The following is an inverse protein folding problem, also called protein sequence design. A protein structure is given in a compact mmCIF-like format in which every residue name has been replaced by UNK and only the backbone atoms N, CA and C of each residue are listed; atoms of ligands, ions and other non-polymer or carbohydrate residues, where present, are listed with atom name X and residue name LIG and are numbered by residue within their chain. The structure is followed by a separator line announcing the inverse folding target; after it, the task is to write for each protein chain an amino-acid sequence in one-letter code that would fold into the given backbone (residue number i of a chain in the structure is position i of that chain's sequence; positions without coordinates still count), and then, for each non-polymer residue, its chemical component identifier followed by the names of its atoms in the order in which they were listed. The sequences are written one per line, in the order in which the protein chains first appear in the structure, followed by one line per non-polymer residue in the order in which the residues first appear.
data_IF_431196343765
#
_entry.id   IF_431196343765
#
_cell.length_a   1.000
_cell.length_b   1.000
_cell.length_c   1.000
_cell.angle_alpha   90.00
_cell.angle_beta   90.00
_cell.angle_gamma   90.00
#
_symmetry.space_group_name_H-M   'P 1'
#
loop_
_entity.id
_entity.type
_entity.pdbx_description
1 polymer ?
#
# COMPACT_ATOMS: atom_id res chain seq x y z
N UNK A 1 -118.76 22.37 -35.12
CA UNK A 1 -117.06 22.05 -34.47
C UNK A 1 -116.61 22.17 -35.52
N UNK A 2 -115.59 23.53 -36.02
CA UNK A 2 -114.81 23.47 -37.40
C UNK A 2 -113.89 22.55 -36.98
N UNK A 3 -113.89 21.79 -38.55
CA UNK A 3 -112.58 20.71 -38.83
C UNK A 3 -111.33 20.96 -38.51
N UNK A 4 -111.46 22.67 -38.30
CA UNK A 4 -109.72 23.26 -38.44
C UNK A 4 -109.46 23.09 -36.74
N UNK A 5 -110.46 23.64 -36.07
CA UNK A 5 -109.76 23.12 -34.86
C UNK A 5 -109.67 22.36 -34.61
N UNK A 6 -110.08 20.85 -34.67
CA UNK A 6 -109.59 19.55 -34.17
C UNK A 6 -107.85 19.04 -34.79
N UNK A 7 -107.93 19.81 -36.22
CA UNK A 7 -106.28 19.58 -36.81
C UNK A 7 -105.62 20.05 -35.98
N UNK A 8 -105.50 21.54 -35.38
CA UNK A 8 -105.37 22.23 -34.38
C UNK A 8 -104.58 21.49 -33.61
N UNK A 9 -105.33 20.89 -32.58
CA UNK A 9 -105.42 20.62 -31.46
C UNK A 9 -104.07 19.71 -31.49
N UNK A 10 -104.71 18.75 -32.65
CA UNK A 10 -103.82 17.39 -32.74
C UNK A 10 -102.23 17.98 -33.16
N UNK A 11 -101.83 19.17 -34.02
CA UNK A 11 -100.50 19.34 -34.41
C UNK A 11 -99.76 19.93 -33.04
N UNK A 12 -100.76 20.54 -32.27
CA UNK A 12 -100.18 21.12 -30.86
C UNK A 12 -100.19 20.22 -29.85
N UNK A 13 -100.75 18.83 -30.06
CA UNK A 13 -100.20 17.78 -28.98
C UNK A 13 -99.05 17.23 -29.63
N UNK A 14 -98.90 16.94 -31.13
CA UNK A 14 -97.83 16.20 -31.22
C UNK A 14 -96.79 16.97 -31.44
N UNK A 15 -96.76 18.21 -31.21
CA UNK A 15 -95.57 19.12 -31.04
C UNK A 15 -94.87 19.33 -29.66
N UNK A 16 -96.17 19.26 -28.81
CA UNK A 16 -95.52 19.22 -27.27
C UNK A 16 -94.67 17.70 -26.83
N UNK A 17 -95.43 16.78 -27.64
CA UNK A 17 -94.63 15.27 -27.30
C UNK A 17 -93.36 15.52 -27.94
N UNK A 18 -93.36 16.00 -28.94
CA UNK A 18 -91.99 16.40 -29.95
C UNK A 18 -91.05 16.94 -29.09
N UNK A 19 -91.12 17.84 -28.10
CA UNK A 19 -90.55 18.87 -27.49
C UNK A 19 -90.28 18.34 -26.16
N UNK A 20 -90.88 17.30 -25.10
CA UNK A 20 -90.31 16.61 -24.50
C UNK A 20 -89.72 15.62 -24.64
N UNK A 21 -89.85 15.21 -25.94
CA UNK A 21 -88.51 13.97 -25.82
C UNK A 21 -87.55 14.17 -26.69
N UNK A 22 -86.90 15.65 -27.22
CA UNK A 22 -86.01 16.51 -27.40
C UNK A 22 -85.68 17.30 -26.60
N UNK A 23 -86.44 17.87 -25.48
CA UNK A 23 -85.86 18.28 -24.02
C UNK A 23 -85.24 17.03 -23.41
N UNK A 24 -85.59 15.71 -23.13
CA UNK A 24 -85.34 14.67 -22.35
C UNK A 24 -83.64 14.11 -22.84
N UNK A 25 -83.66 14.40 -24.31
CA UNK A 25 -82.39 13.97 -24.75
C UNK A 25 -81.13 15.05 -24.71
N UNK A 26 -81.75 16.21 -24.58
CA UNK A 26 -80.95 17.81 -24.49
C UNK A 26 -80.38 17.37 -23.10
N UNK A 27 -81.24 17.14 -22.31
CA UNK A 27 -81.03 16.89 -20.40
C UNK A 27 -79.59 15.83 -20.31
N UNK A 28 -79.93 14.62 -21.29
CA UNK A 28 -78.67 13.75 -21.66
C UNK A 28 -77.76 14.24 -21.55
N UNK A 29 -78.06 14.66 -22.85
CA UNK A 29 -76.81 15.13 -23.66
C UNK A 29 -75.65 16.20 -22.73
N UNK A 30 -76.69 17.18 -22.24
CA UNK A 30 -76.00 17.92 -20.94
C UNK A 30 -75.20 17.03 -19.91
N UNK A 31 -75.33 16.40 -19.34
CA UNK A 31 -75.37 15.33 -18.12
C UNK A 31 -74.79 14.54 -18.88
N UNK A 32 -73.93 14.05 -20.21
CA UNK A 32 -73.04 13.62 -20.11
C UNK A 32 -71.84 14.58 -20.36
N UNK A 33 -72.14 15.92 -21.06
CA UNK A 33 -70.80 16.85 -21.06
C UNK A 33 -70.49 17.08 -19.85
N UNK A 34 -71.07 17.78 -18.82
CA UNK A 34 -71.24 17.66 -17.47
C UNK A 34 -69.85 16.60 -16.76
N UNK A 35 -70.43 15.44 -16.90
CA UNK A 35 -69.45 14.37 -16.46
C UNK A 35 -68.13 14.30 -17.37
N UNK A 36 -68.08 14.90 -18.82
CA UNK A 36 -66.70 14.81 -19.07
C UNK A 36 -66.14 16.24 -18.79
N UNK A 37 -66.82 17.25 -18.57
CA UNK A 37 -66.03 18.35 -17.99
C UNK A 37 -65.24 17.95 -16.61
N UNK A 38 -66.22 17.42 -15.77
CA UNK A 38 -65.63 17.26 -14.56
C UNK A 38 -64.40 16.39 -14.43
N UNK A 39 -64.74 15.22 -15.16
CA UNK A 39 -63.82 14.08 -15.48
C UNK A 39 -62.42 14.54 -15.67
N UNK A 40 -62.45 16.04 -16.92
CA UNK A 40 -61.46 16.94 -17.58
C UNK A 40 -61.38 17.87 -16.72
N UNK A 41 -61.67 18.53 -15.79
CA UNK A 41 -61.17 19.16 -14.30
C UNK A 41 -60.58 18.30 -13.64
N UNK A 42 -61.17 17.38 -12.92
CA UNK A 42 -60.26 16.19 -12.16
C UNK A 42 -58.69 15.96 -13.07
N UNK A 43 -58.81 15.54 -14.08
CA UNK A 43 -57.42 14.96 -14.97
C UNK A 43 -56.60 16.25 -15.02
N UNK A 44 -56.76 17.29 -15.27
CA UNK A 44 -56.32 18.36 -15.10
C UNK A 44 -55.76 19.00 -13.89
N UNK A 45 -56.10 18.67 -12.93
CA UNK A 45 -56.02 19.14 -11.69
C UNK A 45 -54.93 18.00 -10.92
N UNK A 46 -54.94 16.86 -11.28
CA UNK A 46 -54.09 15.68 -11.29
C UNK A 46 -52.75 15.71 -12.34
N UNK A 47 -52.78 16.20 -12.90
CA UNK A 47 -51.68 16.51 -14.35
C UNK A 47 -50.84 17.94 -13.76
N UNK A 48 -51.61 19.00 -13.13
CA UNK A 48 -51.38 20.11 -13.13
C UNK A 48 -50.46 19.70 -11.51
N UNK A 49 -51.09 18.80 -10.65
CA UNK A 49 -49.72 18.52 -9.43
C UNK A 49 -48.33 17.32 -9.88
N UNK A 50 -48.93 16.89 -10.82
CA UNK A 50 -47.35 15.95 -11.79
C UNK A 50 -46.51 16.84 -12.32
N UNK A 51 -47.35 17.62 -12.54
CA UNK A 51 -46.20 18.55 -13.80
C UNK A 51 -45.28 19.49 -12.43
N UNK A 52 -46.32 19.80 -11.61
CA UNK A 52 -45.74 20.85 -10.51
C UNK A 52 -44.90 19.93 -9.87
N UNK A 53 -45.05 18.77 -9.83
CA UNK A 53 -43.66 17.65 -8.61
C UNK A 53 -42.37 17.26 -9.41
N UNK A 54 -43.15 17.37 -10.71
CA UNK A 54 -41.65 17.16 -12.28
C UNK A 54 -40.54 18.42 -12.01
N UNK A 55 -41.25 19.51 -12.12
CA UNK A 55 -40.95 20.72 -12.12
C UNK A 55 -40.07 20.69 -11.14
N UNK A 56 -40.41 20.60 -10.05
CA UNK A 56 -39.49 20.59 -8.63
C UNK A 56 -38.86 19.60 -9.10
N UNK A 57 -38.76 18.78 -9.21
CA UNK A 57 -37.48 17.23 -9.41
C UNK A 57 -36.49 17.90 -10.00
N UNK A 58 -37.04 17.99 -11.15
CA UNK A 58 -36.36 18.75 -12.17
C UNK A 58 -35.01 19.99 -12.00
N UNK A 59 -35.76 21.45 -10.95
CA UNK A 59 -35.15 22.35 -10.42
C UNK A 59 -34.04 21.61 -9.28
N UNK A 60 -34.28 20.56 -8.53
CA UNK A 60 -33.14 20.16 -8.05
C UNK A 60 -32.44 19.40 -8.45
N UNK A 61 -32.65 18.19 -9.60
CA UNK A 61 -31.55 17.79 -10.03
C UNK A 61 -30.68 18.51 -10.68
N UNK A 62 -31.13 19.81 -11.42
CA UNK A 62 -30.11 20.97 -11.63
C UNK A 62 -29.72 21.58 -10.82
N UNK A 63 -30.01 21.60 -9.85
CA UNK A 63 -29.02 22.71 -8.56
C UNK A 63 -28.08 21.78 -8.36
N UNK A 64 -28.24 19.89 -8.19
CA UNK A 64 -27.76 19.07 -8.07
C UNK A 64 -26.24 18.83 -8.52
N UNK A 65 -26.88 18.69 -10.10
CA UNK A 65 -25.92 18.74 -11.08
C UNK A 65 -24.93 20.34 -11.67
N UNK A 66 -25.68 21.56 -11.54
CA UNK A 66 -24.71 22.83 -11.10
C UNK A 66 -24.05 22.74 -9.76
N UNK A 67 -24.34 22.41 -8.86
CA UNK A 67 -23.26 22.01 -7.56
C UNK A 67 -22.13 21.22 -7.69
N UNK A 68 -22.07 19.72 -8.47
CA UNK A 68 -21.43 19.34 -8.47
C UNK A 68 -20.56 19.43 -9.61
N UNK A 69 -21.19 20.43 -10.99
CA UNK A 69 -20.59 20.86 -11.78
C UNK A 69 -19.08 22.05 -11.31
N UNK A 70 -19.95 22.85 -10.57
CA UNK A 70 -19.53 23.76 -9.96
C UNK A 70 -18.15 23.10 -9.35
N UNK A 71 -17.83 21.90 -8.55
CA UNK A 71 -16.94 21.27 -8.32
C UNK A 71 -15.81 20.57 -8.99
N UNK A 72 -16.29 20.88 -10.72
CA UNK A 72 -15.56 19.77 -11.72
C UNK A 72 -16.22 20.59 -12.99
N UNK A 73 -15.07 21.60 -12.68
CA UNK A 73 -14.80 22.29 -13.61
C UNK A 73 -14.52 22.09 -15.29
N UNK A 74 -14.31 23.06 -16.23
CA UNK A 74 -13.85 22.56 -17.80
C UNK A 74 -13.27 20.84 -17.57
N UNK A 75 -13.66 20.34 -18.82
CA UNK A 75 -13.01 19.18 -18.87
C UNK A 75 -12.61 18.99 -20.38
N UNK A 76 -11.84 18.53 -20.93
CA UNK A 76 -11.14 18.19 -21.76
C UNK A 76 -10.97 16.24 -22.06
N UNK A 77 -11.60 15.98 -23.41
CA UNK A 77 -10.57 14.78 -23.71
C UNK A 77 -9.88 14.96 -24.33
N UNK A 78 -8.84 14.25 -24.37
CA UNK A 78 -7.39 15.27 -24.98
C UNK A 78 -6.72 13.38 -25.25
N UNK A 79 -5.99 13.51 -26.79
CA UNK A 79 -5.44 11.81 -27.44
C UNK A 79 -4.26 12.30 -26.19
N UNK A 80 -4.08 10.94 -25.52
CA UNK A 80 -2.34 10.97 -24.73
C UNK A 80 -1.78 10.35 -25.36
N UNK A 81 -0.55 10.52 -25.77
CA UNK A 81 0.24 9.36 -25.95
C UNK A 81 1.92 9.69 -24.98
N UNK A 82 2.34 8.24 -23.85
CA UNK A 82 2.96 8.25 -23.62
C UNK A 82 4.36 9.01 -23.98
N UNK A 83 5.19 9.55 -24.03
CA UNK A 83 6.04 10.11 -24.55
C UNK A 83 7.64 9.51 -24.22
N UNK A 84 7.61 9.21 -22.89
CA UNK A 84 8.67 8.68 -21.60
C UNK A 84 8.40 8.01 -20.55
N UNK A 85 8.69 7.03 -20.85
CA UNK A 85 8.10 5.52 -19.84
C UNK A 85 9.02 5.82 -18.54
N UNK A 86 10.64 6.76 -18.17
CA UNK A 86 11.01 6.64 -17.29
C UNK A 86 10.55 7.73 -16.45
N UNK A 87 10.34 9.31 -16.97
CA UNK A 87 10.07 10.76 -16.62
C UNK A 87 8.35 10.40 -16.26
N UNK A 88 7.38 9.44 -17.48
CA UNK A 88 6.38 10.09 -17.04
C UNK A 88 5.37 11.20 -17.77
N UNK A 89 6.48 11.53 -19.03
CA UNK A 89 6.44 12.77 -20.01
C UNK A 89 5.11 12.16 -20.66
N UNK A 90 3.88 13.00 -20.49
CA UNK A 90 3.37 12.46 -21.87
C UNK A 90 3.02 13.70 -22.74
N UNK A 91 2.83 13.33 -23.85
CA UNK A 91 2.17 13.98 -24.80
C UNK A 91 0.47 14.53 -25.06
N UNK A 92 -0.30 15.94 -25.48
CA UNK A 92 -1.24 15.54 -25.09
C UNK A 92 -1.73 16.49 -26.52
N UNK A 93 -2.70 16.21 -27.38
CA UNK A 93 -3.60 16.93 -28.23
C UNK A 93 -4.56 16.87 -28.24
N UNK A 94 -5.70 17.87 -28.51
CA UNK A 94 -7.27 17.74 -28.99
C UNK A 94 -7.14 17.91 -29.73
N UNK A 95 -8.48 17.57 -30.21
CA UNK A 95 -9.42 17.66 -31.74
C UNK A 95 -9.72 18.64 -31.97
N UNK A 96 -9.37 19.37 -33.22
CA UNK A 96 -9.54 20.66 -33.78
C UNK A 96 -8.61 21.58 -33.58
N UNK A 97 -7.63 21.24 -33.31
CA UNK A 97 -6.33 22.43 -33.04
C UNK A 97 -6.65 22.97 -31.65
N UNK A 98 -7.41 22.50 -30.69
CA UNK A 98 -7.40 24.24 -29.85
C UNK A 98 -5.95 23.27 -28.90
N UNK A 99 -5.94 24.35 -28.08
CA UNK A 99 -5.04 24.01 -26.85
C UNK A 99 -5.66 23.79 -25.55
N UNK A 100 -5.14 23.14 -24.94
CA UNK A 100 -5.16 22.43 -23.51
C UNK A 100 -4.97 23.78 -22.48
N UNK A 101 -6.46 24.05 -21.80
CA UNK A 101 -6.37 25.24 -20.95
C UNK A 101 -6.32 26.67 -21.79
N UNK A 102 -7.04 26.56 -23.43
CA UNK A 102 -7.19 27.84 -23.76
C UNK A 102 -5.72 28.40 -24.17
N UNK A 103 -5.72 29.98 -24.88
CA UNK A 103 -4.57 30.83 -25.26
C UNK A 103 -4.10 31.35 -23.82
N UNK A 104 -2.86 30.84 -23.91
CA UNK A 104 -1.99 31.54 -22.68
C UNK A 104 -0.67 31.95 -23.00
N UNK A 105 0.04 32.46 -22.15
CA UNK A 105 1.70 32.43 -22.77
C UNK A 105 2.12 31.14 -22.04
N UNK A 106 3.26 30.54 -22.90
CA UNK A 106 4.00 29.55 -22.22
C UNK A 106 4.45 29.22 -20.71
N UNK A 107 4.77 30.54 -19.97
CA UNK A 107 5.14 31.01 -18.65
C UNK A 107 3.67 30.57 -17.85
N UNK A 108 2.54 30.90 -17.97
CA UNK A 108 1.63 31.01 -17.29
C UNK A 108 1.19 29.49 -17.66
N UNK A 109 1.18 29.12 -18.69
CA UNK A 109 0.84 27.26 -19.24
C UNK A 109 1.49 26.40 -17.64
N UNK A 110 3.24 26.65 -17.91
CA UNK A 110 3.81 26.03 -17.16
C UNK A 110 3.74 25.80 -15.51
N UNK A 111 2.51 27.21 -15.46
CA UNK A 111 2.19 26.87 -14.19
C UNK A 111 0.83 26.34 -13.46
N UNK A 112 0.17 26.30 -14.73
CA UNK A 112 -1.37 25.44 -14.99
C UNK A 112 -1.09 23.88 -14.64
N UNK A 113 -1.89 23.07 -13.61
CA UNK A 113 -1.75 22.29 -13.18
C UNK A 113 -3.42 21.40 -13.81
N UNK A 114 -3.05 20.15 -14.59
CA UNK A 114 -4.10 19.29 -14.51
C UNK A 114 -4.13 18.16 -14.05
N UNK A 115 -5.38 17.38 -13.64
CA UNK A 115 -5.52 16.46 -13.50
C UNK A 115 -6.06 15.69 -14.92
N UNK A 116 -5.35 14.27 -14.66
CA UNK A 116 -5.30 13.40 -15.86
C UNK A 116 -6.59 11.65 -15.31
N UNK A 117 -7.30 11.92 -15.88
CA UNK A 117 -7.61 10.79 -15.99
C UNK A 117 -8.19 9.81 -16.93
N UNK A 118 -7.75 8.52 -16.97
CA UNK A 118 -7.64 7.55 -17.64
C UNK A 118 -8.89 6.10 -17.97
N UNK A 119 -9.65 6.29 -19.51
CA UNK A 119 -10.25 5.66 -19.35
C UNK A 119 -10.13 3.88 -18.96
N UNK A 120 -11.36 3.48 -18.16
CA UNK A 120 -11.05 1.90 -17.96
C UNK A 120 -11.55 0.89 -18.21
N UNK A 121 -10.64 0.40 -19.56
CA UNK A 121 -11.20 -0.97 -20.17
C UNK A 121 -12.07 -1.89 -19.47
N UNK A 122 -11.91 -2.15 -18.29
CA UNK A 122 -12.92 -3.15 -17.61
C UNK A 122 -14.39 -3.24 -17.63
N UNK A 123 -15.47 -3.53 -17.52
CA UNK A 123 -16.60 -3.19 -17.19
C UNK A 123 -17.01 -3.51 -16.27
N UNK A 124 -16.11 -4.47 -15.58
CA UNK A 124 -16.76 -4.84 -13.75
C UNK A 124 -16.77 -3.87 -12.84
N UNK A 125 -16.21 -3.41 -13.02
CA UNK A 125 -16.16 -1.92 -12.08
C UNK A 125 -16.65 -0.70 -12.29
N UNK A 126 -17.71 -0.42 -11.55
CA UNK A 126 -18.51 0.92 -11.58
C UNK A 126 -17.78 2.32 -11.97
N UNK A 127 -16.35 2.03 -11.70
CA UNK A 127 -16.12 3.64 -12.16
C UNK A 127 -15.03 3.65 -13.72
N UNK A 128 -15.81 4.69 -14.61
CA UNK A 128 -15.45 4.43 -15.91
C UNK A 128 -13.79 4.98 -16.04
N UNK A 129 -13.36 5.59 -15.19
CA UNK A 129 -11.99 5.97 -15.28
C UNK A 129 -11.43 5.98 -14.26
N UNK A 130 -9.93 5.80 -13.97
CA UNK A 130 -8.92 6.05 -13.32
C UNK A 130 -7.76 7.24 -13.04
N UNK A 131 -7.68 7.79 -11.97
CA UNK A 131 -6.81 8.97 -11.62
C UNK A 131 -5.43 8.56 -11.97
N UNK A 132 -4.67 9.11 -13.29
CA UNK A 132 -3.55 9.10 -12.98
C UNK A 132 -2.64 9.77 -12.24
N UNK A 133 -2.42 10.71 -12.62
CA UNK A 133 -2.02 11.81 -11.75
C UNK A 133 -2.24 13.51 -12.21
N UNK A 134 -1.28 14.15 -11.67
CA UNK A 134 -1.49 16.02 -12.06
C UNK A 134 -0.26 16.33 -12.66
N UNK A 135 -0.48 17.13 -13.65
CA UNK A 135 0.44 17.21 -14.71
C UNK A 135 0.37 18.83 -14.96
N UNK A 136 1.71 19.08 -15.06
CA UNK A 136 1.79 20.94 -15.79
C UNK A 136 2.39 20.77 -16.99
N UNK A 137 2.78 21.86 -17.91
CA UNK A 137 2.91 22.01 -19.34
C UNK A 137 5.04 22.01 -18.36
N UNK A 138 5.66 21.16 -19.69
CA UNK A 138 7.38 21.28 -19.41
C UNK A 138 7.35 22.71 -20.02
N UNK A 139 8.09 23.65 -19.31
CA UNK A 139 8.37 25.01 -19.67
C UNK A 139 8.66 25.09 -21.33
N UNK A 140 8.37 26.21 -22.22
CA UNK A 140 7.89 26.54 -23.53
C UNK A 140 7.12 25.29 -24.12
N UNK A 141 6.38 24.69 -23.86
CA UNK A 141 6.27 23.64 -24.34
C UNK A 141 4.48 23.42 -24.48
N UNK A 142 3.88 23.45 -24.86
CA UNK A 142 2.22 23.41 -25.16
C UNK A 142 1.51 22.02 -25.62
N UNK A 143 2.59 21.12 -25.70
CA UNK A 143 1.95 19.72 -26.34
C UNK A 143 2.53 18.73 -25.26
N UNK A 144 3.73 19.07 -24.35
CA UNK A 144 4.57 18.11 -23.42
C UNK A 144 3.82 18.59 -22.40
N UNK A 145 3.33 17.07 -21.33
CA UNK A 145 3.10 17.41 -20.07
C UNK A 145 4.34 17.03 -19.54
N UNK A 146 4.42 17.15 -17.87
CA UNK A 146 5.13 16.80 -17.06
C UNK A 146 4.27 16.47 -15.73
N UNK A 147 4.62 15.44 -15.19
CA UNK A 147 3.69 15.21 -14.01
C UNK A 147 4.16 16.23 -12.79
N UNK A 148 3.42 16.43 -12.47
CA UNK A 148 3.43 17.33 -10.87
C UNK A 148 4.71 16.47 -10.09
N UNK A 149 4.10 15.66 -9.85
CA UNK A 149 5.29 14.85 -9.17
C UNK A 149 5.64 13.42 -9.40
N UNK A 150 6.70 13.33 -9.27
CA UNK A 150 7.24 11.91 -10.19
C UNK A 150 6.38 10.69 -9.91
N UNK A 151 6.00 9.96 -10.77
CA UNK A 151 5.21 8.24 -10.85
C UNK A 151 6.13 7.66 -9.99
N UNK A 152 5.28 7.15 -9.40
CA UNK A 152 5.70 5.26 -8.55
C UNK A 152 6.58 5.05 -9.33
N UNK A 153 7.75 4.15 -9.13
CA UNK A 153 8.35 2.78 -9.82
C UNK A 153 7.36 2.01 -10.73
N UNK A 154 7.19 1.65 -11.36
CA UNK A 154 6.06 0.54 -12.58
C UNK A 154 4.78 1.21 -12.29
N UNK A 155 4.44 2.25 -12.66
CA UNK A 155 2.93 3.02 -12.65
C UNK A 155 3.29 3.36 -13.61
N UNK A 156 4.04 4.02 -14.66
CA UNK A 156 4.22 4.43 -15.73
C UNK A 156 3.51 3.22 -16.71
N UNK A 157 3.82 1.99 -16.95
CA UNK A 157 3.94 1.24 -17.47
C UNK A 157 2.27 0.37 -17.63
N UNK A 158 1.52 1.02 -16.45
CA UNK A 158 0.77 1.09 -16.42
C UNK A 158 -1.02 2.00 -17.29
N UNK A 159 -0.25 2.70 -17.49
CA UNK A 159 -0.57 4.04 -18.29
C UNK A 159 -1.26 3.41 -20.10
N UNK A 160 -1.79 3.71 -20.48
CA UNK A 160 -2.28 3.56 -21.43
C UNK A 160 -2.52 4.51 -22.60
N UNK A 161 -1.95 4.47 -23.87
CA UNK A 161 -2.28 5.61 -24.62
C UNK A 161 -4.00 5.41 -25.44
N UNK A 162 -4.51 6.62 -25.37
CA UNK A 162 -5.42 6.94 -26.18
C UNK A 162 -5.96 8.17 -24.86
N UNK A 163 -7.70 8.15 -25.26
CA UNK A 163 -8.59 9.68 -24.83
C UNK A 163 -8.26 9.76 -23.61
N UNK A 164 -7.48 10.23 -22.92
CA UNK A 164 -7.93 10.84 -21.71
C UNK A 164 -9.01 12.08 -21.44
N UNK A 165 -9.12 11.94 -20.19
CA UNK A 165 -10.03 12.64 -19.72
C UNK A 165 -9.13 14.23 -18.72
N UNK A 166 -8.95 15.02 -19.17
CA UNK A 166 -7.60 16.58 -18.36
C UNK A 166 -8.91 17.27 -17.44
N UNK A 167 -8.35 17.72 -16.63
CA UNK A 167 -9.38 18.86 -15.78
C UNK A 167 -8.44 19.81 -15.28
N UNK A 168 -9.17 20.83 -15.06
CA UNK A 168 -8.55 22.01 -14.50
C UNK A 168 -8.36 21.92 -13.03
N UNK A 169 -9.67 21.63 -12.35
CA UNK A 169 -10.01 21.53 -11.30
C UNK A 169 -10.80 19.84 -10.23
N UNK A 170 -10.65 19.61 -9.78
CA UNK A 170 -11.02 18.85 -8.70
C UNK A 170 -11.58 18.79 -7.64
N UNK A 171 -12.52 18.68 -6.81
CA UNK A 171 -12.98 18.75 -6.02
C UNK A 171 -12.38 18.85 -4.59
N UNK A 172 -12.34 19.99 -3.34
CA UNK A 172 -11.71 19.76 -2.45
C UNK A 172 -11.04 18.48 -1.85
N UNK A 173 -12.28 17.97 -1.28
CA UNK A 173 -12.61 17.17 -0.61
C UNK A 173 -11.76 15.65 -1.45
N UNK A 174 -11.90 15.24 -2.65
CA UNK A 174 -10.93 14.37 -3.35
C UNK A 174 -8.99 14.74 -3.19
N UNK A 175 -8.59 16.03 -3.89
CA UNK A 175 -7.48 16.56 -3.07
C UNK A 175 -7.11 16.32 -1.89
N UNK A 176 -7.92 16.24 -0.49
CA UNK A 176 -7.44 16.34 0.82
C UNK A 176 -7.14 14.67 0.79
N UNK A 177 -8.06 13.90 0.06
CA UNK A 177 -8.30 12.57 0.17
C UNK A 177 -6.50 12.02 -0.87
N UNK A 178 -6.39 12.61 -1.76
CA UNK A 178 -5.07 12.32 -2.68
C UNK A 178 -3.97 12.47 -1.80
N UNK A 179 -3.83 13.70 -1.18
CA UNK A 179 -2.97 14.11 -0.32
C UNK A 179 -2.37 13.05 0.36
N UNK A 180 -3.47 13.06 1.30
CA UNK A 180 -3.32 12.10 2.89
C UNK A 180 -2.84 10.49 2.39
N UNK A 181 -3.78 10.02 1.15
CA UNK A 181 -2.92 9.14 0.59
C UNK A 181 -1.38 8.48 -0.21
N UNK A 182 -1.31 10.18 -0.71
CA UNK A 182 0.10 10.29 -1.08
C UNK A 182 0.98 10.16 0.09
N UNK A 183 1.09 11.13 1.34
CA UNK A 183 1.83 11.22 2.54
C UNK A 183 2.11 9.36 3.26
N UNK A 184 0.80 9.03 3.00
CA UNK A 184 0.78 7.12 3.49
C UNK A 184 1.95 6.71 2.51
N UNK A 185 1.68 7.08 1.24
CA UNK A 185 2.71 6.08 0.24
C UNK A 185 3.90 6.57 0.57
N UNK A 186 4.18 7.47 0.67
CA UNK A 186 5.92 8.23 1.15
C UNK A 186 6.19 7.86 2.43
N UNK A 187 6.02 7.81 3.28
CA UNK A 187 5.73 7.14 4.59
C UNK A 187 6.07 5.84 4.78
N UNK A 188 5.35 4.87 4.02
CA UNK A 188 5.50 3.63 3.47
C UNK A 188 6.68 2.76 2.88
N UNK A 189 7.36 3.77 1.90
CA UNK A 189 7.95 3.57 1.53
C UNK A 189 9.48 3.92 1.98
N UNK A 190 9.32 5.05 2.72
CA UNK A 190 10.47 5.05 4.00
C UNK A 190 10.64 4.03 4.78
N UNK A 191 9.61 3.95 5.51
CA UNK A 191 9.66 2.42 6.35
C UNK A 191 10.04 1.10 5.85
N UNK A 192 9.93 1.07 4.01
CA UNK A 192 10.22 -0.25 3.59
C UNK A 192 11.78 0.00 3.72
N UNK A 193 12.19 1.06 2.93
CA UNK A 193 13.61 1.62 2.98
C UNK A 193 14.80 1.07 4.55
N UNK A 194 14.13 2.06 5.29
CA UNK A 194 14.65 1.56 6.38
C UNK A 194 14.72 0.64 6.92
N UNK A 195 13.79 -0.64 6.76
CA UNK A 195 13.92 -2.03 7.43
C UNK A 195 14.60 -2.80 6.42
N UNK A 196 14.56 -2.37 5.36
CA UNK A 196 15.98 -3.02 4.25
C UNK A 196 16.97 -2.80 4.22
N UNK A 197 17.04 -1.36 4.67
CA UNK A 197 18.61 -0.89 5.44
C UNK A 197 19.13 -1.75 6.52
N UNK A 198 18.34 -2.21 7.41
CA UNK A 198 18.05 -2.63 9.04
C UNK A 198 18.38 -4.22 8.45
N UNK A 199 17.96 -4.71 7.50
CA UNK A 199 18.05 -6.42 7.51
C UNK A 199 19.65 -6.68 6.82
N UNK A 200 20.28 -5.11 6.24
CA UNK A 200 21.49 -5.59 5.47
C UNK A 200 22.49 -5.61 6.62
N UNK A 201 22.39 -4.65 7.67
CA UNK A 201 23.06 -4.33 8.49
C UNK A 201 23.35 -5.54 9.58
N UNK A 202 21.99 -5.92 9.76
CA UNK A 202 21.86 -7.34 10.71
C UNK A 202 22.59 -8.21 9.91
N UNK A 203 22.87 -8.46 8.59
CA UNK A 203 23.35 -9.86 7.79
C UNK A 203 24.72 -9.43 8.21
N UNK A 204 24.90 -8.31 7.76
CA UNK A 204 26.72 -8.21 7.92
C UNK A 204 27.32 -8.46 9.17
N UNK A 205 26.36 -7.91 10.33
CA UNK A 205 26.66 -8.24 11.72
C UNK A 205 26.43 -9.56 12.30
N UNK A 206 25.76 -10.09 11.46
CA UNK A 206 25.21 -11.82 11.72
C UNK A 206 27.20 -12.69 10.91
N UNK A 207 27.26 -12.03 9.63
CA UNK A 207 28.59 -12.48 9.11
C UNK A 207 29.76 -12.49 9.94
N UNK A 208 29.92 -11.10 10.61
CA UNK A 208 31.34 -11.41 11.10
C UNK A 208 30.74 -11.87 12.56
N UNK A 209 29.87 -12.06 13.12
CA UNK A 209 29.90 -13.05 14.31
C UNK A 209 29.88 -13.92 13.68
N UNK A 210 29.58 -14.34 13.20
CA UNK A 210 29.76 -16.00 12.80
C UNK A 210 31.52 -16.38 11.99
N UNK A 211 32.16 -15.23 11.47
CA UNK A 211 33.61 -14.91 11.67
C UNK A 211 34.28 -15.51 13.20
N UNK A 212 33.84 -14.57 13.91
CA UNK A 212 34.29 -14.64 15.38
C UNK A 212 33.79 -15.94 16.06
N UNK A 213 33.31 -16.12 15.93
CA UNK A 213 32.68 -17.47 16.40
C UNK A 213 33.44 -18.46 15.75
N UNK A 214 33.63 -18.81 14.77
CA UNK A 214 34.73 -19.68 14.03
C UNK A 214 36.34 -19.45 14.18
N UNK A 215 36.91 -18.32 14.39
CA UNK A 215 37.89 -17.78 15.22
C UNK A 215 38.06 -18.64 16.65
N UNK A 216 37.33 -18.12 17.11
CA UNK A 216 37.02 -18.60 18.33
C UNK A 216 37.07 -20.03 19.08
N UNK A 217 35.92 -21.02 17.85
CA UNK A 217 36.31 -22.35 17.86
C UNK A 217 37.49 -22.75 17.62
N UNK A 218 38.17 -22.69 16.49
CA UNK A 218 39.42 -22.33 15.86
C UNK A 218 40.91 -21.98 17.07
N UNK A 219 40.62 -21.27 17.69
CA UNK A 219 41.32 -21.02 19.03
C UNK A 219 41.14 -22.15 19.99
N UNK A 220 39.99 -22.40 20.24
CA UNK A 220 40.05 -23.72 21.49
C UNK A 220 40.10 -25.05 21.20
N UNK A 221 39.69 -25.68 19.83
CA UNK A 221 39.49 -26.95 19.47
C UNK A 221 40.82 -27.57 18.08
N UNK A 222 41.61 -26.11 18.12
CA UNK A 222 42.34 -26.12 16.71
C UNK A 222 41.98 -25.89 14.94
N UNK A 223 42.54 -25.72 14.48
CA UNK A 223 41.65 -25.63 13.18
C UNK A 223 42.93 -26.28 11.86
N UNK A 224 42.37 -26.82 10.97
CA UNK A 224 42.79 -27.31 10.27
C UNK A 224 44.42 -26.44 9.24
N UNK A 225 44.05 -25.75 8.82
CA UNK A 225 44.73 -24.11 8.57
C UNK A 225 45.52 -23.81 10.16
N UNK A 226 45.54 -24.49 10.49
CA UNK A 226 46.95 -23.76 11.85
C UNK A 226 48.22 -24.26 11.39
N UNK A 227 48.99 -24.04 11.92
CA UNK A 227 50.53 -24.36 11.23
C UNK A 227 50.93 -24.82 12.28
N UNK A 228 51.43 -26.48 11.43
CA UNK A 228 51.70 -27.39 11.66
C UNK A 228 53.31 -27.61 11.64
N UNK A 229 54.10 -26.83 12.55
CA UNK A 229 55.51 -26.31 12.21
C UNK A 229 55.55 -27.19 13.72
N UNK A 230 56.60 -28.33 14.46
CA UNK A 230 56.35 -28.72 15.30
C UNK A 230 57.29 -27.91 16.15
N UNK A 231 58.14 -27.01 16.10
CA UNK A 231 58.57 -26.04 16.57
C UNK A 231 57.54 -24.99 17.68
N UNK A 232 56.53 -24.77 17.20
CA UNK A 232 55.22 -24.11 17.92
C UNK A 232 54.74 -24.84 18.46
N UNK A 233 54.34 -24.07 19.72
CA UNK A 233 53.62 -24.54 20.85
C UNK A 233 52.25 -25.44 20.05
N UNK A 234 52.11 -26.54 21.28
CA UNK A 234 51.10 -26.87 20.86
C UNK A 234 49.54 -26.20 20.69
N UNK A 235 49.14 -25.70 21.73
CA UNK A 235 48.49 -24.84 21.88
C UNK A 235 48.16 -23.77 20.37
N UNK A 236 48.88 -23.15 19.94
CA UNK A 236 48.88 -22.83 18.46
C UNK A 236 48.95 -23.80 17.29
N UNK A 237 49.30 -25.22 17.80
CA UNK A 237 49.19 -25.98 16.70
C UNK A 237 47.77 -26.92 16.67
N UNK A 238 47.10 -27.42 17.48
CA UNK A 238 46.11 -28.13 18.36
C UNK A 238 45.14 -27.28 18.87
N UNK A 239 44.91 -26.30 19.13
CA UNK A 239 44.59 -25.57 19.92
C UNK A 239 44.62 -25.49 21.41
N UNK A 240 44.20 -24.83 22.42
CA UNK A 240 44.46 -24.58 24.10
C UNK A 240 43.66 -25.66 24.09
N UNK A 241 42.45 -26.70 24.15
CA UNK A 241 42.09 -27.64 24.45
C UNK A 241 43.82 -28.55 24.84
N UNK A 242 43.70 -29.11 23.51
CA UNK A 242 45.24 -30.27 23.77
C UNK A 242 46.40 -29.59 24.57
N UNK A 243 46.71 -28.04 24.60
CA UNK A 243 47.50 -27.73 24.80
C UNK A 243 47.86 -28.07 26.25
N UNK A 244 46.10 -27.75 26.96
CA UNK A 244 46.05 -28.00 28.69
C UNK A 244 46.23 -29.51 28.80
N UNK A 245 45.54 -30.10 28.25
CA UNK A 245 45.82 -31.53 28.31
C UNK A 245 47.18 -32.34 28.47
N UNK A 246 48.36 -31.50 27.02
CA UNK A 246 49.46 -31.75 27.41
C UNK A 246 50.28 -31.21 28.91
N UNK A 247 50.01 -30.01 29.32
CA UNK A 247 50.48 -29.26 30.02
C UNK A 247 50.27 -30.53 31.76
N UNK A 248 48.50 -30.79 31.69
CA UNK A 248 48.26 -31.43 32.85
C UNK A 248 49.03 -33.04 32.86
N UNK A 249 49.50 -32.92 31.88
CA UNK A 249 49.92 -34.60 31.45
C UNK A 249 51.36 -34.51 32.10
N UNK A 250 51.91 -33.71 31.58
CA UNK A 250 53.63 -33.07 32.12
C UNK A 250 53.17 -32.82 33.80
N UNK A 251 52.51 -32.20 34.15
CA UNK A 251 52.31 -32.01 35.16
C UNK A 251 52.04 -33.13 36.34
N UNK A 252 50.94 -33.97 35.79
CA UNK A 252 51.36 -35.36 36.11
C UNK A 252 52.28 -36.17 36.59
N UNK A 253 53.41 -36.22 35.31
CA UNK A 253 54.20 -36.93 35.67
C UNK A 253 55.41 -36.51 36.50
N UNK A 254 55.39 -35.04 36.34
CA UNK A 254 56.08 -34.21 37.33
C UNK A 254 56.30 -34.54 39.01
N UNK A 255 54.45 -34.88 39.28
CA UNK A 255 54.21 -35.32 41.04
C UNK A 255 54.34 -36.45 41.11
N UNK A 256 54.59 -37.52 39.49
CA UNK A 256 54.89 -38.68 39.88
C UNK A 256 56.10 -39.20 39.99
N UNK A 257 57.15 -38.15 39.84
CA UNK A 257 58.54 -38.56 40.02
C UNK A 257 59.24 -37.42 41.20
N UNK A 258 58.00 -36.81 41.69
CA UNK A 258 58.45 -35.77 42.90
C UNK A 258 58.07 -37.15 43.88
N UNK A 259 56.74 -37.93 44.01
CA UNK A 259 56.66 -38.67 45.29
C UNK A 259 57.58 -39.66 45.00
N UNK A 260 57.95 -40.12 43.87
CA UNK A 260 59.57 -41.41 43.73
C UNK A 260 60.27 -40.82 44.31
N UNK A 261 60.48 -39.60 44.46
CA UNK A 261 61.98 -39.14 44.90
C UNK A 261 61.88 -38.91 46.21
N UNK A 262 60.76 -38.26 46.63
CA UNK A 262 60.20 -38.40 47.95
C UNK A 262 60.47 -40.01 48.76
N UNK A 263 60.02 -40.94 47.87
CA UNK A 263 59.76 -42.23 48.90
C UNK A 263 61.41 -42.27 48.85
N UNK A 264 61.88 -42.39 47.71
CA UNK A 264 63.97 -42.68 47.94
C UNK A 264 64.50 -41.72 48.78
N UNK A 265 63.83 -40.85 48.95
CA UNK A 265 64.99 -40.10 50.12
C UNK A 265 64.28 -40.59 51.53
N UNK A 266 63.45 -40.79 51.45
CA UNK A 266 62.75 -41.61 53.18
C UNK A 266 63.54 -42.97 53.36
N UNK A 267 63.73 -43.61 51.95
CA UNK A 267 64.27 -45.02 52.17
C UNK A 267 65.70 -44.98 52.28
N UNK A 268 66.36 -43.70 52.16
CA UNK A 268 68.07 -43.62 51.86
C UNK A 268 67.80 -42.98 53.27
N UNK A 269 67.29 -42.29 53.74
CA UNK A 269 66.63 -41.87 55.63
C UNK A 269 66.66 -42.82 56.16
N UNK A 270 65.95 -43.85 56.20
CA UNK A 270 65.72 -44.84 56.99
C UNK A 270 66.99 -45.92 57.28
N UNK A 271 67.32 -45.87 55.91
CA UNK A 271 69.03 -47.16 55.72
C UNK A 271 69.83 -46.23 56.45
N UNK A 272 70.20 -44.71 56.39
CA UNK A 272 71.11 -44.18 57.71
C UNK A 272 71.24 -44.33 58.77
N UNK A 273 69.53 -44.14 59.52
CA UNK A 273 69.12 -44.56 60.55
C UNK A 273 69.55 -45.59 61.04
N UNK A 274 69.07 -46.83 60.35
CA UNK A 274 69.99 -48.34 60.08
C UNK A 274 71.35 -48.62 60.51
N UNK A 275 72.29 -47.69 59.85
CA UNK A 275 73.17 -48.11 59.40
C UNK A 275 73.93 -47.00 60.89
N UNK A 276 73.41 -45.98 61.19
CA UNK A 276 73.86 -45.44 62.20
C UNK A 276 73.52 -46.49 63.63
N UNK A 277 72.67 -46.69 63.64
CA UNK A 277 72.39 -48.16 64.79
C UNK A 277 73.37 -48.89 65.28
N UNK A 278 73.20 -49.62 63.79
CA UNK A 278 74.35 -50.76 63.77
C UNK A 278 75.85 -50.43 64.09
N UNK A 279 76.63 -49.43 63.76
CA UNK A 279 77.93 -48.96 63.76
C UNK A 279 77.57 -48.88 65.45
N UNK A 280 76.42 -48.00 66.38
CA UNK A 280 76.36 -48.07 67.40
C UNK A 280 76.71 -49.37 68.05
N UNK A 281 75.59 -50.14 67.30
CA UNK A 281 75.87 -51.50 68.50
C UNK A 281 77.23 -51.68 68.17
N UNK A 282 77.95 -51.73 66.89
CA UNK A 282 79.12 -52.64 67.08
C UNK A 282 80.46 -51.90 67.81
N UNK A 283 80.07 -50.65 67.72
CA UNK A 283 80.73 -49.47 68.63
C UNK A 283 80.84 -50.11 69.86
N UNK A 284 79.93 -50.20 70.61
CA UNK A 284 79.67 -51.38 71.90
C UNK A 284 79.86 -52.72 71.94
N UNK A 285 80.36 -53.54 70.65
CA UNK A 285 80.86 -54.67 70.79
C UNK A 285 82.09 -54.23 70.53
N UNK A 286 83.09 -53.93 70.17
CA UNK A 286 84.34 -53.64 70.53
C UNK A 286 84.99 -53.75 72.13
N UNK A 287 86.11 -54.52 71.69
CA UNK A 287 86.70 -54.75 73.26
C UNK A 287 87.30 -53.30 73.76
N UNK A 288 86.77 -52.71 75.02
CA UNK A 288 86.78 -51.78 75.53
C UNK A 288 88.26 -51.90 76.27
N UNK A 289 89.31 -51.04 75.72
CA UNK A 289 90.80 -51.24 76.36
C UNK A 289 90.72 -51.00 77.84
N UNK A 290 91.52 -52.09 77.66
CA UNK A 290 91.54 -52.83 79.63
C UNK A 290 92.50 -51.43 80.16
N UNK A 291 92.08 -50.77 81.13
CA UNK A 291 92.77 -49.80 81.43
C UNK A 291 93.38 -50.71 82.55
#
# INVERSE_FOLDING_TARGET
MHKSGVVLVWLVAITTVGAVLLTSKMLDVRGSWLKVVEKNKTQIEKNTTEIEAREKERQQLLRELTRTMLGWDRYWDAEVKINSPQTGEIQVALNNGQVLGGEMSPEAAATQVFYAFQPQTNPANSNPSSFVGAFRFKPNDRTLLIPVNPPVAGEVATWKNGVWRMRELVPLNYMNTLRDLRDQIVQSDEQYKLKQDHIQDLNRLLAAAKERLEVRVSELIGSDNAPQDELLPVELRKGLVAGLEEEEQERNQEFAETDRLRRELITIYQKQLELIDEVSKLSNQLPKPKS
#
